data_IF_298790954285
#
_entry.id   IF_298790954285
#
_cell.length_a   1.000
_cell.length_b   1.000
_cell.length_c   1.000
_cell.angle_alpha   90.00
_cell.angle_beta   90.00
_cell.angle_gamma   90.00
#
_symmetry.space_group_name_H-M   'P 1'
#
loop_
_entity.id
_entity.type
_entity.pdbx_description
1 polymer ?
#
# COMPACT_ATOMS: atom_id res chain seq x y z
N UNK A 1 1.80 35.63 6.46
CA UNK A 1 2.93 34.30 6.23
C UNK A 1 3.35 34.74 4.55
N UNK A 2 5.11 34.49 5.23
CA UNK A 2 6.16 35.62 4.36
C UNK A 2 6.27 34.38 3.05
N UNK A 3 6.64 34.64 1.91
CA UNK A 3 7.26 34.45 1.16
C UNK A 3 8.53 33.39 1.56
N UNK A 4 9.29 33.90 2.68
CA UNK A 4 9.86 32.47 2.84
C UNK A 4 9.38 31.26 3.98
N UNK A 5 8.33 31.63 4.85
CA UNK A 5 7.85 30.68 5.52
C UNK A 5 6.90 29.94 4.40
N UNK A 6 6.53 29.93 3.60
CA UNK A 6 5.80 29.61 2.58
C UNK A 6 6.57 28.70 1.71
N UNK A 7 7.61 28.85 1.55
CA UNK A 7 8.59 28.18 0.89
C UNK A 7 9.23 27.11 1.63
N UNK A 8 9.46 27.32 3.36
CA UNK A 8 9.96 25.98 4.44
C UNK A 8 8.72 25.31 4.53
N UNK A 9 7.71 26.00 4.59
CA UNK A 9 5.83 24.57 4.41
C UNK A 9 6.33 23.96 3.40
N UNK A 10 6.33 24.36 1.97
CA UNK A 10 6.16 23.49 0.69
C UNK A 10 7.49 22.94 0.85
N UNK A 11 8.95 22.68 1.78
CA UNK A 11 9.71 22.20 1.43
C UNK A 11 9.63 20.93 2.19
N UNK A 12 8.80 20.86 3.30
CA UNK A 12 8.43 19.97 4.54
C UNK A 12 7.27 19.37 3.56
N UNK A 13 6.37 19.97 3.48
CA UNK A 13 5.10 19.29 2.17
C UNK A 13 6.06 17.94 1.53
N UNK A 14 6.90 18.47 0.90
CA UNK A 14 7.66 17.53 -0.31
C UNK A 14 8.65 16.41 0.37
N UNK A 15 8.69 16.70 1.46
CA UNK A 15 9.57 15.78 2.21
C UNK A 15 8.93 15.00 3.02
N UNK A 16 7.75 15.39 3.55
CA UNK A 16 5.93 14.38 3.95
C UNK A 16 5.74 13.70 3.02
N UNK A 17 5.37 14.60 1.63
CA UNK A 17 5.15 13.39 0.51
C UNK A 17 5.91 12.16 0.14
N UNK A 18 7.37 12.30 -0.11
CA UNK A 18 8.23 11.49 -0.29
C UNK A 18 9.14 11.84 -1.16
N UNK A 19 8.94 13.27 -1.42
CA UNK A 19 10.48 13.79 -2.41
C UNK A 19 11.79 14.07 -1.51
N UNK A 20 12.89 13.54 -1.47
CA UNK A 20 14.07 13.74 -0.23
C UNK A 20 14.32 14.95 -1.15
N UNK A 21 14.15 16.28 0.02
CA UNK A 21 14.84 17.29 -0.15
C UNK A 21 15.37 18.05 0.60
N UNK A 22 16.83 18.19 0.19
CA UNK A 22 18.19 18.80 1.10
C UNK A 22 18.05 19.82 1.31
N UNK A 23 18.60 20.58 2.69
CA UNK A 23 18.45 22.03 2.97
C UNK A 23 19.44 22.69 1.64
N UNK A 24 20.39 21.84 1.46
CA UNK A 24 20.89 22.73 0.28
C UNK A 24 20.26 22.97 -1.08
N UNK A 25 19.70 21.84 -1.82
CA UNK A 25 18.22 22.27 -2.27
C UNK A 25 17.24 23.21 -2.41
N UNK A 26 17.11 23.66 -1.18
CA UNK A 26 15.81 24.54 -0.78
C UNK A 26 16.90 25.74 -0.87
N UNK A 27 18.19 25.93 -0.37
CA UNK A 27 18.75 27.36 -0.69
C UNK A 27 19.03 27.63 -2.39
N UNK A 28 18.97 26.62 -3.49
CA UNK A 28 19.44 26.51 -4.77
C UNK A 28 18.37 26.75 -5.70
N UNK A 29 16.87 26.11 -4.87
CA UNK A 29 15.64 27.04 -5.04
C UNK A 29 15.26 28.52 -4.75
N UNK A 30 15.58 28.87 -3.71
CA UNK A 30 15.72 30.64 -3.33
C UNK A 30 16.75 30.88 -4.27
N UNK A 31 17.66 30.48 -4.70
CA UNK A 31 18.79 30.84 -5.70
C UNK A 31 17.96 31.24 -7.05
N UNK A 32 17.84 30.27 -7.79
CA UNK A 32 16.83 30.19 -8.41
C UNK A 32 15.85 30.91 -8.72
N UNK A 33 14.87 31.51 -7.46
CA UNK A 33 13.63 32.15 -7.77
C UNK A 33 14.22 33.62 -7.27
N UNK A 34 15.49 33.66 -7.03
CA UNK A 34 16.00 35.27 -7.18
C UNK A 34 16.55 35.94 -8.63
N UNK A 35 16.49 34.62 -9.29
CA UNK A 35 17.49 34.81 -10.85
C UNK A 35 15.92 34.86 -11.69
N UNK A 36 15.41 34.70 -11.57
CA UNK A 36 13.57 33.85 -12.99
C UNK A 36 12.88 35.53 -11.97
N UNK A 37 12.88 35.93 -10.92
CA UNK A 37 11.68 36.77 -10.31
C UNK A 37 10.31 35.82 -10.06
N UNK A 38 9.65 36.43 -9.24
CA UNK A 38 7.87 35.61 -8.56
C UNK A 38 6.90 36.00 -9.66
N UNK A 39 6.99 36.68 -10.95
CA UNK A 39 6.01 37.24 -11.96
C UNK A 39 5.41 36.64 -12.88
N UNK A 40 5.92 35.44 -12.93
CA UNK A 40 5.50 34.14 -14.00
C UNK A 40 5.00 32.57 -13.23
N UNK A 41 4.03 32.38 -12.77
CA UNK A 41 4.13 30.95 -11.88
C UNK A 41 4.59 30.27 -12.80
N UNK A 42 4.48 29.99 -14.22
CA UNK A 42 4.88 29.01 -14.61
C UNK A 42 6.15 28.50 -14.37
N UNK A 43 6.95 29.75 -14.65
CA UNK A 43 8.39 29.94 -14.41
C UNK A 43 8.74 29.73 -13.17
N UNK A 44 8.11 30.44 -12.06
CA UNK A 44 8.51 30.06 -10.52
C UNK A 44 8.09 28.04 -10.44
N UNK A 45 7.00 27.67 -10.79
CA UNK A 45 6.59 26.44 -10.63
C UNK A 45 7.87 25.18 -11.40
N UNK A 46 8.54 25.80 -12.81
CA UNK A 46 9.29 25.04 -13.36
C UNK A 46 10.99 25.21 -12.88
N UNK A 47 11.36 26.16 -12.35
CA UNK A 47 12.41 26.61 -12.09
C UNK A 47 12.54 25.55 -10.25
N UNK A 48 11.21 25.81 -9.35
CA UNK A 48 10.63 24.55 -8.11
C UNK A 48 11.45 23.11 -8.63
N UNK A 49 10.72 23.19 -9.79
CA UNK A 49 10.76 21.60 -9.83
C UNK A 49 12.36 21.27 -10.20
N UNK A 50 12.69 21.92 -11.39
CA UNK A 50 14.40 21.96 -11.87
C UNK A 50 15.57 21.79 -10.44
N UNK A 51 15.18 22.37 -9.66
CA UNK A 51 16.19 22.57 -8.28
C UNK A 51 15.31 21.17 -7.02
N UNK A 52 14.01 20.68 -7.34
CA UNK A 52 13.43 20.07 -6.33
C UNK A 52 13.50 18.41 -6.21
N UNK A 53 12.90 18.46 -8.06
CA UNK A 53 12.48 16.94 -8.27
C UNK A 53 13.71 16.13 -9.43
N UNK A 54 13.42 14.82 -8.50
CA UNK A 54 15.30 14.04 -8.84
C UNK A 54 14.61 13.08 -10.08
N UNK A 55 13.29 12.73 -9.98
CA UNK A 55 12.84 11.34 -11.04
C UNK A 55 11.51 11.98 -11.40
N UNK A 56 11.43 11.27 -12.67
CA UNK A 56 9.91 11.71 -13.60
C UNK A 56 8.89 11.53 -12.83
N UNK A 57 8.66 10.31 -11.83
CA UNK A 57 7.81 9.72 -10.85
C UNK A 57 7.54 10.79 -9.70
N UNK A 58 8.20 11.72 -9.38
CA UNK A 58 8.02 12.37 -8.41
C UNK A 58 7.46 13.55 -9.06
N UNK A 59 7.25 13.63 -10.19
CA UNK A 59 6.92 15.36 -11.00
C UNK A 59 5.14 15.52 -10.38
N UNK A 60 4.61 14.05 -10.70
CA UNK A 60 2.86 14.40 -10.69
C UNK A 60 2.68 14.89 -9.30
N UNK A 61 3.57 14.47 -8.14
CA UNK A 61 3.12 14.97 -6.93
C UNK A 61 3.78 16.34 -6.30
N UNK A 62 4.75 16.41 -7.33
CA UNK A 62 5.22 18.12 -6.87
C UNK A 62 4.28 18.99 -7.44
N UNK A 63 3.49 18.25 -8.70
CA UNK A 63 2.77 19.46 -9.24
C UNK A 63 1.31 19.38 -8.09
N UNK A 64 1.21 18.61 -7.82
CA UNK A 64 -0.09 19.01 -7.08
C UNK A 64 -0.08 19.58 -5.67
N UNK A 65 1.25 19.83 -4.92
CA UNK A 65 1.55 20.72 -3.76
C UNK A 65 1.97 21.38 -4.65
N UNK A 66 2.81 22.13 -5.52
CA UNK A 66 2.73 23.56 -5.86
C UNK A 66 1.44 24.17 -6.35
N UNK A 67 0.32 23.61 -6.59
CA UNK A 67 -0.84 24.07 -6.87
C UNK A 67 -1.60 24.33 -5.58
N UNK A 68 -1.23 23.79 -4.53
CA UNK A 68 -1.97 24.11 -2.95
C UNK A 68 -0.97 25.14 -2.26
N UNK A 69 0.33 24.99 -2.27
CA UNK A 69 1.21 26.26 -1.77
C UNK A 69 1.18 27.65 -2.63
N UNK A 70 1.15 27.32 -3.72
CA UNK A 70 1.46 28.72 -4.79
C UNK A 70 0.29 28.80 -5.70
N UNK A 71 -1.23 29.28 -4.64
CA UNK A 71 -2.51 28.94 -5.95
C UNK A 71 -2.54 30.02 -6.58
N UNK A 72 -3.41 30.43 -7.94
CA UNK A 72 -3.73 31.02 -8.43
C UNK A 72 -4.23 32.25 -8.12
N UNK A 73 -3.54 33.21 -8.04
CA UNK A 73 -4.50 34.98 -7.81
C UNK A 73 -5.45 34.71 -8.60
N UNK A 74 -6.53 34.38 -8.33
CA UNK A 74 -7.15 35.45 -9.87
C UNK A 74 -7.58 36.54 -8.92
N UNK A 75 -7.91 37.82 -9.82
CA UNK A 75 -7.78 38.69 -9.47
C UNK A 75 -9.03 39.53 -8.52
N UNK A 76 -8.97 40.19 -7.78
CA UNK A 76 -9.88 40.75 -6.55
C UNK A 76 -11.21 40.71 -7.30
N UNK A 77 -11.92 39.79 -7.09
CA UNK A 77 -13.68 39.54 -7.15
C UNK A 77 -14.53 38.68 -5.98
N UNK A 78 -13.96 37.65 -5.73
CA UNK A 78 -14.15 36.69 -5.06
C UNK A 78 -13.90 37.38 -3.35
N UNK A 79 -13.75 38.28 -2.92
CA UNK A 79 -13.34 38.56 -1.84
C UNK A 79 -14.47 38.74 -0.79
N UNK A 80 -15.56 38.73 -1.90
CA UNK A 80 -16.92 39.89 -0.92
C UNK A 80 -18.10 39.06 -0.96
N UNK A 81 -17.29 37.51 -1.33
CA UNK A 81 -18.74 36.62 -1.35
C UNK A 81 -18.32 35.82 0.49
N UNK A 82 -17.83 35.64 0.73
CA UNK A 82 -16.84 34.85 2.24
C UNK A 82 -16.85 36.51 3.49
N UNK A 83 -17.46 37.21 3.86
CA UNK A 83 -17.71 37.83 5.21
C UNK A 83 -17.77 37.03 5.94
N UNK A 84 -16.90 36.99 7.08
CA UNK A 84 -17.42 35.98 7.96
C UNK A 84 -18.03 36.63 9.37
N UNK A 85 -19.45 35.79 9.12
CA UNK A 85 -20.64 36.48 9.86
C UNK A 85 -21.71 36.00 9.48
N UNK A 86 -21.63 34.74 9.64
CA UNK A 86 -23.11 33.94 9.70
C UNK A 86 -23.12 32.53 9.89
N UNK A 87 -22.20 32.61 11.13
CA UNK A 87 -21.84 30.96 11.92
C UNK A 87 -22.32 30.85 13.23
N UNK A 88 -23.59 31.58 13.07
CA UNK A 88 -24.40 31.63 14.60
C UNK A 88 -25.41 31.33 14.11
N UNK A 89 -26.06 30.63 13.51
CA UNK A 89 -27.76 29.88 13.84
C UNK A 89 -27.57 28.52 12.97
N UNK A 90 -27.49 27.31 13.58
CA UNK A 90 -27.76 26.17 13.62
C UNK A 90 -27.67 25.48 14.38
N UNK A 91 -28.75 25.23 15.58
CA UNK A 91 -29.02 24.51 16.46
C UNK A 91 -28.29 23.17 16.20
N UNK A 92 -27.73 22.62 17.32
CA UNK A 92 -27.01 21.08 16.79
C UNK A 92 -28.67 20.38 17.42
N UNK A 93 -29.25 20.22 16.64
CA UNK A 93 -30.01 18.64 16.57
C UNK A 93 -29.72 17.57 17.03
N UNK A 94 -30.17 16.78 18.40
CA UNK A 94 -29.39 15.95 18.81
C UNK A 94 -29.06 14.61 17.76
N UNK A 95 -28.13 13.71 17.46
CA UNK A 95 -27.95 12.34 16.54
C UNK A 95 -28.59 11.54 17.17
N UNK A 96 -29.75 11.71 17.17
CA UNK A 96 -30.65 10.51 17.69
C UNK A 96 -31.02 9.24 16.12
N UNK A 97 -31.71 8.06 16.29
CA UNK A 97 -31.66 6.91 15.73
C UNK A 97 -32.46 7.15 14.22
N UNK A 98 -33.92 8.06 14.79
CA UNK A 98 -34.82 8.60 13.81
C UNK A 98 -33.96 9.41 12.91
N UNK A 99 -33.31 10.72 13.11
CA UNK A 99 -32.93 11.33 12.68
C UNK A 99 -31.53 10.69 11.47
N UNK A 100 -30.92 9.47 11.58
CA UNK A 100 -30.11 8.54 11.14
C UNK A 100 -31.20 7.86 9.99
N UNK A 101 -32.30 7.61 9.93
CA UNK A 101 -33.43 7.37 9.85
C UNK A 101 -34.04 7.76 8.50
N UNK A 102 -34.33 9.02 8.61
CA UNK A 102 -34.84 10.06 7.73
C UNK A 102 -34.04 10.55 6.92
N UNK A 103 -32.71 10.67 7.35
CA UNK A 103 -31.84 10.90 6.28
C UNK A 103 -31.32 9.78 5.28
N UNK A 104 -31.29 8.82 5.80
CA UNK A 104 -30.85 7.31 5.36
C UNK A 104 -32.02 7.32 3.91
N UNK A 105 -33.51 7.46 4.28
CA UNK A 105 -34.81 7.41 3.29
C UNK A 105 -34.61 8.71 2.30
N UNK A 106 -34.04 9.65 2.27
CA UNK A 106 -34.18 10.74 1.26
C UNK A 106 -32.52 10.21 0.62
N UNK A 107 -31.74 9.81 1.26
CA UNK A 107 -30.41 9.52 0.70
C UNK A 107 -30.99 8.47 -0.20
N UNK A 108 -31.66 7.82 0.31
CA UNK A 108 -32.28 6.29 -0.61
C UNK A 108 -33.15 6.59 -1.95
N UNK A 109 -33.42 7.56 -1.71
CA UNK A 109 -34.79 8.07 -2.56
C UNK A 109 -33.83 9.30 -4.07
N UNK A 110 -32.70 9.79 -3.70
CA UNK A 110 -32.10 10.61 -4.08
C UNK A 110 -30.61 9.69 -5.07
N UNK A 111 -30.73 8.45 -4.51
CA UNK A 111 -29.53 7.31 -5.07
C UNK A 111 -30.72 7.03 -5.70
N UNK A 112 -31.59 6.50 -6.05
CA UNK A 112 -32.93 5.48 -6.91
C UNK A 112 -32.64 6.69 -8.17
N UNK A 113 -33.40 7.92 -8.01
CA UNK A 113 -33.35 9.14 -8.59
C UNK A 113 -31.93 9.34 -9.60
N UNK A 114 -31.02 9.31 -9.18
CA UNK A 114 -29.53 9.45 -9.77
C UNK A 114 -29.56 10.75 -9.94
N UNK A 115 -30.32 11.81 -8.66
CA UNK A 115 -30.15 12.89 -8.55
C UNK A 115 -28.58 13.35 -7.95
N UNK A 116 -27.90 14.12 -9.53
CA UNK A 116 -26.36 14.14 -8.83
C UNK A 116 -26.37 15.46 -8.03
N UNK A 117 -27.33 16.15 -8.01
CA UNK A 117 -27.50 17.84 -6.79
C UNK A 117 -27.74 17.02 -6.07
N UNK A 118 -28.91 16.73 -5.71
CA UNK A 118 -29.06 16.17 -4.15
C UNK A 118 -28.20 15.55 -3.52
N UNK A 119 -27.58 14.57 -4.25
CA UNK A 119 -26.22 14.06 -3.75
C UNK A 119 -25.04 14.56 -3.30
N UNK A 120 -24.78 16.03 -3.80
CA UNK A 120 -23.64 16.94 -3.03
C UNK A 120 -24.29 17.52 -1.97
N UNK A 121 -25.65 17.74 -1.71
CA UNK A 121 -26.20 18.36 -0.34
C UNK A 121 -26.37 17.08 1.00
N UNK A 122 -27.00 15.99 0.25
CA UNK A 122 -26.82 14.95 1.18
C UNK A 122 -25.29 14.22 1.73
N UNK A 123 -24.10 14.50 0.51
CA UNK A 123 -23.04 14.23 0.98
C UNK A 123 -22.48 15.46 2.27
N UNK A 124 -22.92 16.61 1.76
CA UNK A 124 -22.40 17.74 2.77
C UNK A 124 -22.95 17.63 4.12
N UNK A 125 -24.09 17.16 4.04
CA UNK A 125 -25.24 16.97 5.50
C UNK A 125 -24.52 16.05 6.03
N UNK A 126 -24.39 14.86 5.64
CA UNK A 126 -23.40 13.80 6.14
C UNK A 126 -22.12 13.48 7.24
N UNK A 127 -21.67 14.69 6.31
CA UNK A 127 -20.57 14.69 6.59
C UNK A 127 -19.97 15.92 8.13
N UNK A 128 -21.24 16.65 7.73
CA UNK A 128 -22.05 17.54 9.27
C UNK A 128 -22.00 16.81 10.10
N UNK A 129 -23.45 16.20 10.04
CA UNK A 129 -23.54 15.62 11.16
C UNK A 129 -23.08 14.20 11.47
N UNK A 130 -22.81 13.43 11.07
CA UNK A 130 -22.16 11.87 10.84
C UNK A 130 -20.60 11.74 11.23
N UNK A 131 -20.00 12.87 10.18
CA UNK A 131 -18.73 12.64 9.89
C UNK A 131 -17.77 13.65 11.58
N UNK A 132 -18.47 14.22 12.17
CA UNK A 132 -17.85 15.18 13.11
C UNK A 132 -17.33 14.20 14.63
N UNK A 133 -16.33 14.10 14.82
CA UNK A 133 -15.53 14.11 16.06
C UNK A 133 -15.06 15.11 16.71
N UNK A 134 -15.77 15.36 17.89
CA UNK A 134 -15.58 16.44 18.68
C UNK A 134 -14.31 15.86 20.05
N UNK A 135 -13.64 16.43 20.17
CA UNK A 135 -13.01 15.92 21.34
C UNK A 135 -11.64 15.15 21.01
N UNK A 136 -11.47 14.84 19.74
CA UNK A 136 -9.55 14.74 19.65
C UNK A 136 -8.71 15.66 19.77
N UNK A 137 -7.54 15.41 20.77
CA UNK A 137 -6.48 15.57 20.65
C UNK A 137 -5.78 16.47 19.67
N UNK A 138 -4.90 17.45 20.20
CA UNK A 138 -4.10 17.71 19.05
C UNK A 138 -3.40 17.97 17.71
N UNK A 139 -3.88 18.20 16.88
CA UNK A 139 -3.50 17.45 15.99
C UNK A 139 -4.31 16.89 15.12
N UNK A 140 -5.07 16.06 15.33
CA UNK A 140 -5.81 14.69 15.03
C UNK A 140 -7.50 15.78 14.19
N UNK A 141 -7.98 14.81 13.16
CA UNK A 141 -8.88 15.95 12.24
C UNK A 141 -9.89 15.30 12.96
N UNK A 142 -11.01 17.11 12.99
CA UNK A 142 -12.20 17.29 13.75
C UNK A 142 -13.32 15.92 12.71
N UNK A 143 -12.92 15.75 11.23
CA UNK A 143 -13.66 15.72 10.13
C UNK A 143 -13.48 14.11 9.68
N UNK A 144 -14.21 13.07 9.72
CA UNK A 144 -13.56 11.92 9.12
C UNK A 144 -14.90 10.82 7.73
N UNK A 145 -14.73 11.37 6.81
CA UNK A 145 -15.26 10.44 5.79
C UNK A 145 -15.32 8.88 6.13
N UNK A 146 -14.84 8.22 6.63
CA UNK A 146 -14.46 7.12 6.97
C UNK A 146 -16.21 6.39 8.38
N UNK A 147 -16.23 7.70 9.23
CA UNK A 147 -17.05 7.85 10.11
C UNK A 147 -17.93 8.21 9.45
N UNK A 148 -18.65 9.19 9.12
CA UNK A 148 -19.45 9.27 7.95
C UNK A 148 -20.03 8.34 7.51
N UNK A 149 -19.21 7.59 6.45
CA UNK A 149 -20.04 5.80 5.42
C UNK A 149 -20.17 4.77 6.44
N UNK A 150 -19.19 4.71 7.81
CA UNK A 150 -19.70 3.60 8.68
C UNK A 150 -20.86 3.59 9.36
N UNK A 151 -21.14 4.89 9.51
CA UNK A 151 -22.31 5.49 10.53
C UNK A 151 -23.90 5.05 9.23
N UNK A 152 -23.59 5.59 7.90
CA UNK A 152 -24.52 4.86 7.01
C UNK A 152 -24.63 3.63 6.05
N UNK A 153 -23.60 2.78 7.06
CA UNK A 153 -23.59 1.39 6.20
C UNK A 153 -23.87 1.01 4.94
N UNK A 154 -23.09 1.64 3.97
CA UNK A 154 -22.38 1.27 2.78
C UNK A 154 -23.60 -0.02 1.72
N UNK A 155 -22.96 -0.80 2.63
CA UNK A 155 -23.61 -2.63 2.41
C UNK A 155 -24.85 -2.56 2.33
N UNK A 156 -25.90 -1.88 3.39
CA UNK A 156 -27.28 -1.75 3.38
C UNK A 156 -27.66 -0.48 2.25
N UNK A 157 -27.43 0.12 2.17
CA UNK A 157 -27.70 1.75 1.28
C UNK A 157 -27.51 0.48 0.18
N UNK A 158 -26.63 0.12 0.14
CA UNK A 158 -26.30 -0.73 -1.75
C UNK A 158 -27.45 -2.09 -1.97
N UNK A 159 -28.06 -2.62 -0.73
CA UNK A 159 -28.65 -3.58 -1.01
C UNK A 159 -30.21 -3.12 -0.74
N UNK A 160 -30.34 -1.89 -0.67
CA UNK A 160 -31.83 -1.34 -0.61
C UNK A 160 -32.45 -0.61 -1.68
N UNK A 161 -30.54 0.16 -2.13
CA UNK A 161 -31.13 0.36 -3.49
C UNK A 161 -30.97 -0.61 -5.02
N UNK A 162 -30.70 -1.43 -4.86
CA UNK A 162 -30.45 -2.78 -5.04
C UNK A 162 -32.06 -3.13 -5.58
N UNK A 163 -33.02 -3.59 -4.09
CA UNK A 163 -34.48 -3.84 -4.60
C UNK A 163 -35.33 -2.72 -4.74
N UNK A 164 -34.75 -1.31 -4.50
CA UNK A 164 -35.37 -0.51 -5.18
C UNK A 164 -35.32 -0.27 -6.49
N UNK A 165 -34.58 -0.35 -7.61
CA UNK A 165 -34.11 -0.45 -8.56
C UNK A 165 -35.16 -1.85 -9.38
N UNK A 166 -35.15 -3.04 -8.82
CA UNK A 166 -35.78 -4.00 -8.90
C UNK A 166 -37.06 -3.92 -9.32
N UNK A 167 -37.87 -3.22 -8.08
CA UNK A 167 -39.19 -2.88 -7.78
C UNK A 167 -39.33 -1.97 -9.09
N UNK A 168 -38.52 -1.21 -9.50
CA UNK A 168 -38.79 0.02 -10.86
C UNK A 168 -38.45 -1.03 -12.45
N UNK A 169 -38.36 -1.94 -12.21
CA UNK A 169 -38.45 -3.29 -13.48
C UNK A 169 -37.05 -3.57 -14.17
N UNK A 170 -35.94 -3.13 -13.46
CA UNK A 170 -34.61 -3.15 -13.87
C UNK A 170 -34.13 -4.84 -13.75
N UNK A 171 -33.24 -5.60 -14.27
CA UNK A 171 -32.66 -6.59 -14.08
C UNK A 171 -32.07 -6.98 -12.76
N UNK A 172 -31.89 -8.14 -12.20
CA UNK A 172 -30.74 -7.91 -11.20
C UNK A 172 -29.80 -7.73 -11.45
N UNK A 173 -28.98 -8.02 -12.88
CA UNK A 173 -27.65 -7.53 -13.02
C UNK A 173 -27.40 -6.00 -13.24
N UNK A 174 -28.72 -5.31 -13.92
CA UNK A 174 -28.49 -3.68 -14.12
C UNK A 174 -28.48 -3.15 -12.79
N UNK A 175 -29.28 -4.20 -12.30
CA UNK A 175 -29.72 -3.16 -10.60
C UNK A 175 -28.48 -3.13 -9.97
N UNK A 176 -27.86 -4.11 -10.22
CA UNK A 176 -26.49 -4.68 -8.81
C UNK A 176 -25.45 -3.53 -9.35
N UNK A 177 -25.21 -3.77 -10.50
CA UNK A 177 -24.38 -2.59 -11.19
C UNK A 177 -24.41 -1.29 -11.11
N UNK A 178 -25.78 -0.75 -11.28
CA UNK A 178 -25.50 0.67 -11.33
C UNK A 178 -25.90 1.04 -9.79
N UNK A 179 -26.65 -0.32 -8.84
CA UNK A 179 -26.64 0.27 -7.55
C UNK A 179 -24.98 0.28 -6.70
N UNK A 180 -24.09 -0.18 -6.60
CA UNK A 180 -22.79 0.08 -6.25
C UNK A 180 -21.92 1.07 -7.07
N UNK A 181 -22.55 1.80 -8.49
CA UNK A 181 -21.44 2.44 -8.80
C UNK A 181 -22.07 3.58 -8.12
N UNK A 182 -23.51 3.95 -8.43
CA UNK A 182 -24.58 5.14 -7.43
C UNK A 182 -23.87 5.43 -6.19
N UNK A 183 -23.75 4.20 -4.79
CA UNK A 183 -23.04 4.16 -3.94
C UNK A 183 -21.52 4.76 -4.02
N UNK A 184 -20.81 4.07 -4.90
CA UNK A 184 -19.39 4.55 -5.03
C UNK A 184 -19.40 6.03 -5.17
N UNK A 185 -20.19 6.57 -6.07
CA UNK A 185 -20.05 8.17 -6.06
C UNK A 185 -20.50 8.97 -5.06
N UNK A 186 -21.47 8.45 -4.37
CA UNK A 186 -21.99 9.21 -3.11
C UNK A 186 -20.56 9.33 -2.04
N UNK A 187 -20.20 7.61 -1.70
CA UNK A 187 -18.83 7.90 -1.32
C UNK A 187 -17.81 8.97 -1.59
N UNK A 188 -17.46 8.55 -3.05
CA UNK A 188 -16.51 9.92 -3.39
C UNK A 188 -17.01 11.49 -2.72
N UNK A 189 -18.38 11.77 -3.09
CA UNK A 189 -18.74 13.00 -2.85
C UNK A 189 -18.71 13.03 -1.65
N UNK A 190 -18.73 12.48 -0.42
CA UNK A 190 -18.51 12.75 0.97
C UNK A 190 -16.68 12.66 1.43
N UNK A 191 -16.35 12.03 0.61
CA UNK A 191 -14.77 12.31 0.95
C UNK A 191 -14.45 13.58 0.48
N UNK A 192 -15.05 13.95 -0.76
CA UNK A 192 -14.64 15.27 -1.12
C UNK A 192 -15.22 16.51 -0.31
N UNK A 193 -16.49 16.48 0.17
CA UNK A 193 -16.75 17.25 1.34
C UNK A 193 -16.03 17.60 2.50
N UNK A 194 -15.70 16.19 3.14
CA UNK A 194 -14.86 15.99 4.54
C UNK A 194 -13.05 15.97 3.95
N UNK A 195 -12.76 15.83 2.87
CA UNK A 195 -11.38 16.86 2.55
C UNK A 195 -11.81 18.44 2.53
N UNK A 196 -12.67 18.88 1.80
CA UNK A 196 -12.90 19.82 1.92
C UNK A 196 -13.21 21.32 3.45
N UNK A 197 -13.83 20.40 4.05
CA UNK A 197 -14.20 20.68 5.78
C UNK A 197 -12.59 20.88 6.77
N UNK A 198 -11.79 19.82 6.02
CA UNK A 198 -10.62 19.52 7.30
C UNK A 198 -9.38 20.70 6.68
N UNK A 199 -9.60 21.25 4.93
CA UNK A 199 -9.06 21.54 4.40
C UNK A 199 -9.55 23.29 5.09
N UNK A 200 -10.33 23.58 5.29
CA UNK A 200 -11.30 24.79 6.08
C UNK A 200 -10.65 24.90 7.45
N UNK A 201 -10.59 23.31 8.18
CA UNK A 201 -10.36 23.96 9.44
C UNK A 201 -8.75 23.81 9.92
N UNK A 202 -7.81 23.37 9.00
CA UNK A 202 -6.51 22.65 9.26
C UNK A 202 -5.68 23.53 8.69
N UNK A 203 -5.53 24.72 7.88
CA UNK A 203 -4.98 25.32 6.93
C UNK A 203 -3.90 24.52 5.92
N UNK A 204 -2.92 25.27 5.07
CA UNK A 204 -2.62 24.73 4.09
C UNK A 204 -1.39 23.46 4.57
N UNK A 205 -1.14 23.22 5.57
CA UNK A 205 -0.17 22.34 5.64
C UNK A 205 -0.48 21.28 6.19
N UNK A 206 -1.38 20.86 6.64
CA UNK A 206 -1.91 19.48 6.74
C UNK A 206 -2.93 19.04 5.46
N UNK A 207 -3.85 19.80 4.94
CA UNK A 207 -3.74 19.19 3.72
C UNK A 207 -2.67 19.25 2.21
N UNK A 208 -1.02 19.43 2.69
CA UNK A 208 -0.67 18.69 1.76
C UNK A 208 -0.27 17.15 2.12
N UNK A 209 -0.30 16.90 3.83
CA UNK A 209 -0.44 15.55 3.83
C UNK A 209 -1.50 14.32 3.45
N UNK A 210 -2.75 15.30 3.68
CA UNK A 210 -3.62 14.46 3.11
C UNK A 210 -4.33 14.23 1.75
N UNK A 211 -4.26 15.43 1.09
CA UNK A 211 -4.33 15.78 -0.17
C UNK A 211 -3.88 15.49 -1.79
N UNK A 212 -2.44 15.53 -1.07
CA UNK A 212 -1.12 15.43 -2.43
C UNK A 212 -0.98 13.58 -2.06
N UNK A 213 -1.63 12.94 -3.43
CA UNK A 213 -1.22 11.86 -3.82
C UNK A 213 0.70 11.12 -3.42
N UNK A 214 1.11 10.45 -2.25
CA UNK A 214 2.52 10.16 -1.69
C UNK A 214 3.10 9.96 -3.17
N UNK A 215 3.94 9.62 -3.07
CA UNK A 215 5.17 9.27 -4.37
C UNK A 215 4.82 7.54 -4.47
N UNK A 216 5.14 7.05 -5.78
CA UNK A 216 4.64 5.78 -6.00
C UNK A 216 5.39 4.97 -5.05
N UNK A 217 6.32 5.31 -4.41
CA UNK A 217 7.63 4.69 -3.30
C UNK A 217 6.48 4.76 -2.26
N UNK A 218 5.76 5.34 -1.88
CA UNK A 218 5.05 5.61 -0.59
C UNK A 218 3.74 5.47 -0.48
N UNK A 219 3.36 5.06 -2.27
CA UNK A 219 1.49 4.80 -1.95
C UNK A 219 1.27 3.89 -1.47
N UNK A 220 0.50 3.28 -0.71
CA UNK A 220 0.02 2.15 0.32
C UNK A 220 -0.74 1.13 -0.78
N UNK A 221 -0.27 0.03 -1.13
CA UNK A 221 -0.51 -1.04 -1.85
C UNK A 221 -1.57 -1.47 -1.57
N UNK A 222 -2.55 -1.43 -0.98
CA UNK A 222 -4.05 -1.94 -0.33
C UNK A 222 -4.53 -0.56 -0.89
N UNK A 223 -4.49 0.36 -1.43
CA UNK A 223 -5.19 1.32 -2.20
C UNK A 223 -4.67 1.65 -3.43
N UNK A 224 -3.69 0.94 -4.26
CA UNK A 224 -3.00 1.07 -5.30
C UNK A 224 -4.10 1.39 -6.38
N UNK A 225 -4.32 2.59 -7.63
CA UNK A 225 -5.09 1.87 -8.58
C UNK A 225 -4.43 0.53 -9.59
N UNK A 226 -5.33 0.53 -10.39
CA UNK A 226 -4.86 0.03 -11.68
C UNK A 226 -3.74 0.74 -12.24
N UNK A 227 -4.01 1.93 -12.50
CA UNK A 227 -2.99 2.68 -13.32
C UNK A 227 -1.43 3.23 -12.94
N UNK A 228 -1.14 2.45 -11.58
CA UNK A 228 -0.10 2.90 -10.44
C UNK A 228 0.78 1.71 -10.60
N UNK A 229 -0.18 0.23 -10.99
CA UNK A 229 0.53 -0.84 -11.24
C UNK A 229 1.89 -0.97 -12.40
N UNK A 230 1.71 0.12 -13.56
CA UNK A 230 2.80 -0.54 -14.29
C UNK A 230 4.06 0.46 -13.59
N UNK A 231 3.99 1.41 -12.75
CA UNK A 231 5.06 2.40 -12.27
C UNK A 231 5.64 1.51 -11.19
N UNK A 232 4.97 0.80 -10.20
CA UNK A 232 5.29 0.26 -9.28
C UNK A 232 5.86 -0.96 -10.22
N UNK A 233 5.28 -1.88 -10.97
CA UNK A 233 6.22 -2.47 -11.53
C UNK A 233 7.86 -2.47 -11.99
N UNK A 234 8.02 -1.22 -12.59
CA UNK A 234 9.01 -0.85 -12.76
C UNK A 234 10.19 -0.54 -11.91
N UNK A 235 9.85 -0.15 -10.50
CA UNK A 235 10.38 -0.23 -9.40
C UNK A 235 10.66 -1.67 -8.70
N UNK A 236 9.56 -2.56 -8.84
CA UNK A 236 9.85 -3.68 -8.05
C UNK A 236 10.55 -4.39 -8.30
N UNK A 237 10.94 -4.03 -9.83
CA UNK A 237 12.25 -5.21 -10.53
C UNK A 237 13.59 -4.94 -10.18
N UNK A 238 14.13 -3.65 -9.94
CA UNK A 238 15.48 -3.68 -9.38
C UNK A 238 15.48 -4.09 -7.89
N UNK A 239 14.37 -4.21 -6.87
CA UNK A 239 14.46 -3.87 -5.66
C UNK A 239 14.23 -5.75 -5.33
N UNK A 240 13.59 -6.56 -6.17
CA UNK A 240 13.53 -7.83 -6.32
C UNK A 240 14.66 -8.49 -6.63
N UNK A 241 15.57 -7.88 -7.34
CA UNK A 241 17.10 -8.38 -7.92
C UNK A 241 18.23 -7.95 -6.50
N UNK A 242 17.43 -6.94 -6.21
CA UNK A 242 18.40 -6.91 -4.46
C UNK A 242 17.96 -7.84 -3.69
N UNK A 243 16.92 -8.04 -3.59
CA UNK A 243 16.18 -9.01 -2.70
C UNK A 243 17.03 -9.95 -2.51
N UNK A 244 16.57 -11.06 -3.85
CA UNK A 244 17.20 -12.48 -4.53
C UNK A 244 18.91 -12.39 -4.12
N UNK A 245 19.71 -11.44 -4.78
CA UNK A 245 20.70 -11.42 -4.72
C UNK A 245 21.49 -11.20 -3.08
N UNK A 246 20.73 -10.42 -1.92
CA UNK A 246 20.86 -10.85 -0.69
C UNK A 246 20.24 -12.14 0.13
N UNK A 247 19.32 -12.94 -0.07
CA UNK A 247 18.94 -13.84 0.16
C UNK A 247 19.68 -15.19 -0.18
N UNK A 248 20.63 -15.08 -1.36
CA UNK A 248 21.28 -15.69 -2.00
C UNK A 248 22.97 -15.17 -1.38
N UNK A 249 23.13 -14.35 -1.02
CA UNK A 249 24.39 -14.07 -0.50
C UNK A 249 24.68 -14.23 0.81
N UNK A 250 25.25 -15.28 1.06
CA UNK A 250 26.00 -16.08 2.18
C UNK A 250 26.91 -14.36 3.01
N UNK A 251 27.24 -14.00 3.81
CA UNK A 251 28.23 -13.41 4.75
C UNK A 251 29.62 -14.66 4.66
N UNK A 252 29.78 -14.25 3.10
CA UNK A 252 30.95 -15.28 2.58
C UNK A 252 32.43 -14.66 3.19
N UNK A 253 32.80 -13.45 3.80
CA UNK A 253 33.62 -12.41 3.53
C UNK A 253 34.58 -12.80 5.06
N UNK A 254 33.86 -14.32 5.52
CA UNK A 254 34.47 -14.72 7.07
C UNK A 254 35.02 -16.19 7.14
N UNK A 255 34.40 -16.94 6.19
CA UNK A 255 34.40 -18.44 6.01
C UNK A 255 35.45 -18.98 4.79
N UNK A 256 36.81 -19.24 4.57
CA UNK A 256 37.44 -19.82 3.90
C UNK A 256 37.28 -21.05 3.43
N UNK A 257 36.63 -21.60 1.97
CA UNK A 257 36.51 -23.20 2.01
C UNK A 257 37.63 -23.89 2.87
N UNK A 258 37.49 -25.79 2.46
CA UNK A 258 38.79 -26.17 2.70
C UNK A 258 39.88 -26.19 1.47
N UNK A 259 41.11 -26.04 2.65
CA UNK A 259 42.25 -25.63 2.17
C UNK A 259 42.79 -26.57 0.37
N UNK A 260 42.84 -25.44 -0.75
CA UNK A 260 43.86 -26.64 -1.92
C UNK A 260 44.76 -26.85 -1.78
N UNK A 261 45.87 -28.20 -1.05
CA UNK A 261 46.79 -28.50 -0.92
C UNK A 261 47.18 -28.71 -2.16
N UNK A 262 46.76 -28.58 -3.61
CA UNK A 262 47.70 -28.94 -4.47
C UNK A 262 48.07 -27.50 -4.96
N UNK A 263 47.31 -26.39 -5.37
CA UNK A 263 46.88 -25.18 -5.95
C UNK A 263 48.02 -24.61 -4.55
N UNK A 264 47.99 -24.49 -3.36
CA UNK A 264 48.47 -24.19 -1.78
C UNK A 264 50.26 -24.38 -2.26
N UNK A 265 50.42 -26.18 -2.73
CA UNK A 265 51.72 -26.41 -2.53
C UNK A 265 52.85 -25.95 -3.86
N UNK A 266 51.95 -25.86 -4.79
CA UNK A 266 52.35 -25.17 -6.21
C UNK A 266 52.61 -23.90 -6.25
N UNK A 267 51.80 -22.62 -5.62
CA UNK A 267 52.22 -21.54 -4.94
C UNK A 267 53.50 -21.15 -4.19
N UNK A 268 53.69 -22.69 -3.09
CA UNK A 268 54.84 -22.31 -2.25
C UNK A 268 55.81 -22.99 -2.33
N UNK A 269 55.87 -23.14 -3.86
CA UNK A 269 57.43 -23.78 -4.66
C UNK A 269 58.43 -22.60 -4.52
N UNK A 270 57.89 -21.64 -4.81
CA UNK A 270 59.10 -20.00 -4.62
C UNK A 270 59.71 -19.82 -2.97
N UNK A 271 58.58 -20.28 -2.09
CA UNK A 271 58.88 -20.22 -0.99
C UNK A 271 59.65 -21.40 -0.14
N UNK A 272 60.24 -22.39 -0.95
CA UNK A 272 61.22 -23.54 -0.54
C UNK A 272 60.21 -24.97 0.04
N UNK A 273 58.84 -24.47 -0.53
CA UNK A 273 57.68 -25.57 -0.06
C UNK A 273 57.29 -24.86 1.32
N UNK A 274 57.06 -24.15 1.60
CA UNK A 274 56.86 -23.50 3.04
C UNK A 274 55.12 -23.08 2.56
N UNK A 275 54.17 -23.48 3.03
CA UNK A 275 53.08 -22.76 3.10
C UNK A 275 52.63 -21.41 3.14
N UNK A 276 53.42 -20.26 2.62
CA UNK A 276 52.82 -18.93 3.18
C UNK A 276 51.85 -18.03 3.37
N UNK A 277 51.21 -18.40 2.07
CA UNK A 277 49.81 -18.13 1.97
C UNK A 277 49.16 -19.40 0.98
N UNK A 278 47.88 -19.62 1.88
CA UNK A 278 47.07 -20.85 1.57
C UNK A 278 45.82 -20.34 0.70
N UNK A 279 45.89 -21.30 -0.43
CA UNK A 279 45.09 -20.88 -1.34
C UNK A 279 43.83 -21.90 -0.99
N UNK A 280 42.46 -21.69 -1.02
CA UNK A 280 41.21 -22.42 -0.74
C UNK A 280 40.72 -22.42 -2.02
N UNK A 281 39.81 -24.00 -1.75
CA UNK A 281 38.93 -24.11 -2.90
C UNK A 281 37.65 -23.30 -2.72
N UNK A 282 37.41 -23.03 -3.78
CA UNK A 282 35.75 -21.69 -3.68
C UNK A 282 34.59 -22.21 -3.46
N UNK A 283 34.36 -22.37 -2.94
CA UNK A 283 32.99 -22.62 -2.20
C UNK A 283 31.83 -22.28 -3.37
N UNK A 284 31.75 -23.36 -3.85
CA UNK A 284 30.08 -23.03 -4.62
C UNK A 284 29.03 -22.59 -3.64
N UNK A 285 28.54 -21.68 -4.67
CA UNK A 285 27.25 -21.31 -4.29
C UNK A 285 26.10 -22.14 -4.56
N UNK A 286 25.64 -22.48 -3.35
CA UNK A 286 24.30 -22.97 -3.09
C UNK A 286 23.72 -22.72 -3.76
N UNK A 287 22.49 -22.82 -4.85
CA UNK A 287 21.33 -21.87 -5.24
C UNK A 287 20.58 -22.17 -3.70
N UNK A 288 19.82 -21.23 -3.38
CA UNK A 288 18.86 -20.90 -2.30
C UNK A 288 17.83 -21.30 -3.03
N UNK A 289 16.36 -21.76 -2.51
CA UNK A 289 15.52 -22.32 -3.11
C UNK A 289 14.52 -21.15 -2.16
N UNK A 290 13.62 -20.92 -3.35
CA UNK A 290 12.42 -20.09 -2.94
C UNK A 290 11.32 -20.25 -2.84
N UNK A 291 10.63 -20.08 -1.68
CA UNK A 291 9.20 -20.90 -1.51
C UNK A 291 8.41 -19.55 -1.09
N UNK A 292 7.43 -19.46 -1.76
CA UNK A 292 6.37 -18.36 -1.49
C UNK A 292 5.18 -18.68 -1.01
N UNK A 293 4.56 -17.91 0.04
CA UNK A 293 3.15 -18.40 0.51
C UNK A 293 2.36 -17.00 0.44
N UNK A 294 1.37 -16.71 -0.26
CA UNK A 294 0.82 -15.79 -1.07
C UNK A 294 -0.96 -15.57 -0.59
N UNK A 295 -0.94 -14.86 0.54
CA UNK A 295 -2.45 -14.54 0.86
C UNK A 295 -3.31 -14.16 0.07
N UNK A 296 -4.46 -14.61 -1.07
CA UNK A 296 -5.37 -14.25 -2.26
C UNK A 296 -6.82 -13.70 -1.77
N UNK A 297 -6.57 -14.05 -0.65
CA UNK A 297 -8.11 -13.54 -0.11
C UNK A 297 -8.92 -11.76 -0.49
N UNK A 298 -10.40 -11.60 -0.95
CA UNK A 298 -10.69 -10.46 -1.17
C UNK A 298 -10.56 -9.43 -0.16
N UNK A 299 -9.97 -9.18 1.46
CA UNK A 299 -9.76 -8.36 2.03
C UNK A 299 -8.17 -7.83 1.66
N UNK A 300 -7.71 -8.23 0.95
CA UNK A 300 -6.04 -8.00 0.57
C UNK A 300 -5.99 -7.75 -1.10
N UNK A 301 -7.12 -7.73 -1.76
CA UNK A 301 -6.86 -7.77 -2.99
C UNK A 301 -6.19 -6.97 -4.13
N UNK A 302 -5.85 -5.94 -3.73
CA UNK A 302 -4.91 -5.01 -3.87
C UNK A 302 -3.47 -5.44 -3.69
N UNK A 303 -3.14 -5.90 -2.74
CA UNK A 303 -1.78 -5.88 -1.87
C UNK A 303 -1.39 -7.39 -3.03
N UNK A 304 -2.60 -8.64 -3.03
CA UNK A 304 -2.28 -10.07 -3.80
C UNK A 304 -1.46 -9.50 -5.41
N UNK A 305 -2.29 -8.45 -5.93
CA UNK A 305 -1.66 -8.19 -6.90
C UNK A 305 -0.22 -7.53 -6.83
N UNK A 306 0.24 -7.13 -6.00
CA UNK A 306 1.57 -6.24 -5.55
C UNK A 306 2.44 -7.68 -5.67
N UNK A 307 1.75 -8.71 -4.41
CA UNK A 307 2.62 -9.60 -4.16
C UNK A 307 2.86 -10.73 -5.46
N UNK A 308 2.27 -10.74 -6.63
CA UNK A 308 1.98 -11.59 -7.33
C UNK A 308 2.99 -10.48 -8.55
N UNK A 309 2.98 -9.25 -8.72
CA UNK A 309 4.62 -8.98 -9.03
C UNK A 309 5.87 -9.00 -8.63
N UNK A 310 5.68 -9.47 -7.51
CA UNK A 310 7.42 -9.58 -6.55
C UNK A 310 7.33 -10.42 -7.07
N UNK A 311 6.53 -11.78 -6.63
CA UNK A 311 6.71 -13.35 -7.20
C UNK A 311 7.55 -13.45 -8.67
N UNK A 312 6.78 -12.59 -9.70
CA UNK A 312 7.33 -13.14 -10.95
C UNK A 312 8.77 -12.08 -10.72
N UNK A 313 8.73 -10.70 -10.18
CA UNK A 313 10.29 -10.31 -10.52
C UNK A 313 11.02 -11.43 -9.68
N UNK A 314 11.46 -12.33 -9.01
CA UNK A 314 11.88 -12.92 -8.39
C UNK A 314 12.09 -13.87 -8.46
N UNK A 315 10.92 -14.58 -9.13
CA UNK A 315 10.62 -16.09 -9.87
C UNK A 315 12.37 -15.99 -11.02
N UNK A 316 12.60 -14.38 -12.07
CA UNK A 316 13.95 -14.97 -12.45
C UNK A 316 15.31 -14.73 -11.88
N UNK A 317 15.26 -14.27 -10.61
CA UNK A 317 16.41 -14.46 -10.05
C UNK A 317 17.06 -15.90 -9.47
N UNK A 318 15.82 -16.38 -9.01
CA UNK A 318 16.30 -17.49 -8.40
C UNK A 318 16.64 -18.96 -9.21
N UNK A 319 17.37 -19.95 -8.78
CA UNK A 319 17.32 -21.16 -9.43
C UNK A 319 16.09 -22.04 -9.31
N UNK A 320 15.60 -21.92 -8.42
CA UNK A 320 14.26 -22.84 -7.82
C UNK A 320 13.47 -21.84 -7.35
N UNK A 321 12.15 -21.80 -7.81
CA UNK A 321 11.71 -20.72 -6.83
C UNK A 321 9.51 -21.50 -6.91
N UNK A 322 9.55 -21.81 -5.77
CA UNK A 322 8.02 -22.57 -5.51
C UNK A 322 6.70 -21.35 -5.21
N UNK A 323 5.94 -21.18 -5.63
CA UNK A 323 4.93 -20.12 -5.40
C UNK A 323 3.59 -21.06 -4.92
N UNK A 324 2.77 -20.54 -3.94
CA UNK A 324 1.90 -21.77 -3.66
C UNK A 324 0.91 -20.09 -3.16
N UNK A 325 -0.69 -20.11 -3.36
CA UNK A 325 -1.73 -18.83 -2.99
C UNK A 325 -2.67 -19.77 -2.65
N UNK A 326 -3.34 -19.10 -1.22
CA UNK A 326 -4.31 -19.85 0.02
C UNK A 326 -5.62 -18.43 -0.12
N UNK A 327 -6.49 -19.42 -0.23
CA UNK A 327 -7.77 -18.92 0.88
C UNK A 327 -7.80 -19.33 2.13
N UNK A 328 -8.87 -20.44 1.42
CA UNK A 328 -9.60 -21.50 2.23
C UNK A 328 -8.73 -23.00 1.80
N UNK A 329 -8.04 -22.88 0.31
CA UNK A 329 -6.69 -24.23 0.20
C UNK A 329 -5.71 -23.69 -0.06
N UNK A 330 -4.80 -24.36 -0.34
CA UNK A 330 -3.29 -23.84 -0.31
C UNK A 330 -3.33 -24.83 -2.11
N UNK A 331 -2.47 -23.84 -2.75
CA UNK A 331 -2.62 -23.99 -4.49
C UNK A 331 -1.30 -23.95 -4.78
N UNK A 332 -0.66 -24.64 -5.66
CA UNK A 332 0.79 -24.41 -6.39
C UNK A 332 0.65 -23.46 -7.59
N UNK A 333 0.86 -22.67 -7.63
CA UNK A 333 0.74 -21.38 -8.95
C UNK A 333 1.94 -20.98 -9.75
N UNK A 334 3.36 -22.37 -9.05
CA UNK A 334 4.33 -22.35 -9.89
C UNK A 334 4.27 -21.91 -11.06
N UNK A 335 3.38 -23.23 -11.73
CA UNK A 335 3.25 -23.31 -13.50
C UNK A 335 2.90 -22.41 -14.33
N UNK A 336 1.74 -21.11 -13.43
CA UNK A 336 1.40 -19.94 -14.24
C UNK A 336 2.81 -19.13 -14.19
N UNK A 337 3.39 -18.98 -13.27
CA UNK A 337 4.44 -18.01 -13.36
C UNK A 337 5.58 -17.65 -14.78
N UNK A 338 5.37 -18.11 -15.90
CA UNK A 338 6.28 -18.66 -17.41
C UNK A 338 7.08 -17.30 -17.61
N UNK A 339 8.64 -17.15 -17.78
CA UNK A 339 8.95 -16.01 -18.47
C UNK A 339 8.45 -15.32 -19.75
N UNK A 340 8.66 -13.84 -19.31
CA UNK A 340 7.63 -13.24 -20.31
C UNK A 340 6.00 -13.33 -20.39
N UNK A 341 5.22 -14.48 -19.28
CA UNK A 341 3.86 -14.27 -19.26
C UNK A 341 3.82 -12.75 -18.74
N UNK A 342 2.34 -12.37 -19.50
CA UNK A 342 1.64 -11.24 -19.15
C UNK A 342 1.24 -11.44 -17.56
N UNK A 343 1.39 -10.79 -16.22
CA UNK A 343 0.99 -10.67 -15.39
C UNK A 343 -0.39 -10.24 -15.39
N UNK A 344 -1.23 -9.71 -16.55
CA UNK A 344 -2.68 -9.27 -16.54
C UNK A 344 -3.39 -10.71 -16.64
N UNK A 345 -2.96 -11.51 -17.65
CA UNK A 345 -3.56 -12.66 -17.88
C UNK A 345 -3.04 -13.77 -16.80
N UNK A 346 -2.13 -13.50 -16.27
CA UNK A 346 -1.78 -14.45 -14.97
C UNK A 346 -2.55 -14.19 -14.19
N UNK A 347 -2.53 -13.35 -13.66
CA UNK A 347 -3.85 -12.78 -12.45
C UNK A 347 -5.10 -13.18 -13.02
N UNK A 348 -5.68 -12.93 -14.08
CA UNK A 348 -7.00 -13.57 -14.60
C UNK A 348 -7.29 -15.03 -14.75
N UNK A 349 -6.57 -15.30 -14.53
CA UNK A 349 -5.97 -17.00 -14.74
C UNK A 349 -6.40 -17.45 -13.10
N UNK A 350 -5.35 -16.92 -12.55
CA UNK A 350 -5.13 -16.67 -10.89
C UNK A 350 -6.94 -16.72 -10.20
N UNK A 351 -7.19 -15.30 -10.80
CA UNK A 351 -8.61 -14.95 -10.07
C UNK A 351 -9.68 -15.88 -10.84
N UNK A 352 -9.70 -16.41 -11.82
CA UNK A 352 -10.77 -17.27 -12.25
C UNK A 352 -10.32 -18.57 -11.44
N UNK A 353 -9.16 -19.27 -11.40
CA UNK A 353 -9.07 -20.51 -10.44
C UNK A 353 -9.28 -20.42 -8.90
N UNK A 354 -9.25 -19.04 -8.08
CA UNK A 354 -9.44 -18.85 -6.70
C UNK A 354 -10.95 -18.37 -6.64
N UNK A 355 -11.87 -17.77 -7.84
CA UNK A 355 -13.41 -17.55 -7.96
C UNK A 355 -14.19 -19.02 -7.73
N UNK A 356 -13.54 -20.05 -7.93
CA UNK A 356 -14.48 -21.57 -7.68
C UNK A 356 -14.38 -21.47 -6.29
N UNK A 357 -13.83 -20.91 -5.42
CA UNK A 357 -13.06 -21.44 -4.23
C UNK A 357 -13.70 -20.02 -3.23
N UNK A 358 -13.40 -18.91 -3.77
CA UNK A 358 -13.97 -17.43 -3.24
C UNK A 358 -15.70 -17.41 -2.43
N UNK A 359 -16.44 -18.06 -3.32
CA UNK A 359 -17.76 -18.08 -3.61
C UNK A 359 -18.24 -18.43 -2.43
N UNK A 360 -17.28 -18.94 -1.38
CA UNK A 360 -17.90 -19.88 0.27
C UNK A 360 -16.68 -19.47 1.58
N UNK A 361 -15.89 -18.53 0.92
CA UNK A 361 -14.62 -18.69 2.03
C UNK A 361 -14.10 -17.43 2.88
N UNK A 362 -13.74 -17.96 3.89
CA UNK A 362 -12.50 -16.97 4.67
C UNK A 362 -11.95 -16.92 4.94
N UNK A 363 -10.60 -16.57 4.66
CA UNK A 363 -8.86 -17.07 5.20
C UNK A 363 -8.94 -17.23 6.40
N UNK A 364 -8.11 -18.62 6.41
CA UNK A 364 -8.02 -19.55 7.17
C UNK A 364 -6.27 -19.89 6.64
N UNK A 365 -5.67 -18.53 7.62
CA UNK A 365 -4.11 -19.51 8.07
C UNK A 365 -3.70 -21.02 8.58
N UNK A 366 -4.06 -20.98 9.64
CA UNK A 366 -4.19 -22.61 10.30
C UNK A 366 -4.22 -23.36 8.93
N UNK A 367 -5.79 -23.73 8.68
CA UNK A 367 -5.65 -24.55 7.40
C UNK A 367 -4.70 -24.62 6.43
N UNK A 368 -4.68 -23.58 5.90
CA UNK A 368 -3.46 -23.50 4.61
C UNK A 368 -1.87 -24.19 5.42
N UNK A 369 -1.69 -23.65 6.61
CA UNK A 369 -0.11 -24.17 6.93
C UNK A 369 -0.40 -25.63 6.73
N UNK A 370 -1.31 -26.30 7.75
CA UNK A 370 -1.43 -27.60 7.68
C UNK A 370 -1.59 -27.97 6.58
N UNK A 371 -2.15 -27.92 5.44
CA UNK A 371 -2.61 -28.43 4.18
C UNK A 371 -1.49 -28.96 3.64
N UNK A 372 -0.24 -27.49 3.85
CA UNK A 372 1.08 -27.44 3.21
C UNK A 372 1.94 -28.33 3.71
N UNK A 373 1.80 -28.56 4.94
CA UNK A 373 2.82 -29.48 5.46
C UNK A 373 2.21 -31.23 5.01
N UNK A 374 0.72 -31.13 5.14
CA UNK A 374 0.67 -32.40 4.76
C UNK A 374 0.74 -32.38 2.85
N UNK A 375 1.17 -31.83 2.33
CA UNK A 375 0.91 -31.92 0.81
C UNK A 375 2.17 -31.55 -0.01
N UNK A 376 2.81 -30.63 0.95
CA UNK A 376 3.98 -29.71 0.21
C UNK A 376 5.22 -29.62 1.32
N UNK A 377 5.21 -30.78 2.07
CA UNK A 377 6.68 -30.18 2.68
C UNK A 377 8.19 -30.56 2.43
N UNK A 378 7.89 -30.98 1.61
CA UNK A 378 9.35 -31.64 0.31
C UNK A 378 9.24 -29.93 -0.42
N UNK A 379 9.17 -28.68 -0.27
CA UNK A 379 9.14 -27.42 -0.68
C UNK A 379 9.76 -27.02 0.18
N UNK A 380 10.20 -27.37 1.13
CA UNK A 380 11.26 -26.42 2.69
C UNK A 380 12.01 -27.73 2.71
N UNK A 381 12.72 -27.26 3.05
CA UNK A 381 14.11 -27.94 3.60
C UNK A 381 15.47 -26.71 4.12
N UNK A 382 16.76 -27.25 4.58
CA UNK A 382 17.96 -26.30 4.88
C UNK A 382 18.41 -25.45 3.98
N UNK A 383 18.20 -25.38 2.77
CA UNK A 383 18.26 -24.22 1.36
C UNK A 383 17.21 -23.79 1.40
N UNK A 384 16.20 -23.47 1.86
CA UNK A 384 14.65 -22.91 1.23
C UNK A 384 15.11 -21.57 1.87
N UNK A 385 14.06 -20.50 1.16
CA UNK A 385 13.85 -19.02 1.91
C UNK A 385 12.22 -19.22 1.97
N UNK A 386 11.70 -19.13 3.28
CA UNK A 386 10.37 -19.18 3.30
C UNK A 386 10.04 -17.76 3.15
N UNK A 387 8.55 -17.37 2.17
CA UNK A 387 8.48 -15.88 2.39
C UNK A 387 6.90 -15.75 2.27
N UNK A 388 6.02 -15.49 3.24
CA UNK A 388 4.82 -15.25 3.50
C UNK A 388 4.79 -14.05 3.15
N UNK A 389 3.38 -13.57 2.53
CA UNK A 389 2.53 -12.16 2.33
C UNK A 389 1.42 -12.24 2.25
N UNK A 390 1.09 -11.71 3.73
CA UNK A 390 -0.79 -11.73 3.44
C UNK A 390 -0.71 -10.88 5.25
N UNK A 391 -2.18 -10.57 5.86
CA UNK A 391 -2.48 -9.63 6.80
C UNK A 391 -2.65 -10.82 8.00
N UNK A 392 -2.02 -11.39 8.08
CA UNK A 392 -2.10 -12.26 9.50
C UNK A 392 -3.77 -12.41 10.21
N UNK A 393 -4.73 -12.22 9.46
CA UNK A 393 -5.91 -12.29 9.95
C UNK A 393 -6.38 -13.74 9.85
N UNK A 394 -6.79 -14.16 10.99
CA UNK A 394 -7.15 -15.85 11.52
C UNK A 394 -8.86 -15.84 11.22
N UNK A 395 -9.60 -15.10 11.40
CA UNK A 395 -11.16 -15.39 10.58
C UNK A 395 -11.44 -15.61 12.24
N UNK A 396 -10.75 -16.04 13.53
CA UNK A 396 -11.22 -16.80 14.51
C UNK A 396 -11.09 -18.33 14.40
N UNK A 397 -10.26 -18.92 13.26
CA UNK A 397 -10.00 -20.18 13.15
C UNK A 397 -8.39 -20.43 13.87
N UNK A 398 -8.36 -21.90 14.22
CA UNK A 398 -7.15 -22.24 14.32
C UNK A 398 -6.39 -21.80 13.55
N UNK A 399 -5.02 -21.12 14.33
CA UNK A 399 -3.76 -20.75 13.81
C UNK A 399 -2.57 -21.45 13.29
N UNK A 400 -2.36 -22.46 13.57
CA UNK A 400 -1.91 -23.82 13.21
C UNK A 400 -0.31 -23.41 14.25
N UNK A 401 -0.08 -22.73 14.82
CA UNK A 401 1.33 -22.43 14.94
C UNK A 401 2.15 -22.93 15.04
N UNK A 402 1.89 -24.78 15.55
CA UNK A 402 2.85 -25.68 15.31
C UNK A 402 3.73 -26.23 14.15
N UNK A 403 2.68 -26.17 13.14
CA UNK A 403 2.53 -26.22 11.54
C UNK A 403 3.42 -25.56 10.83
N UNK A 404 3.22 -23.40 11.57
CA UNK A 404 3.84 -22.76 11.35
C UNK A 404 5.41 -22.81 11.93
N UNK A 405 5.35 -23.28 12.74
CA UNK A 405 6.93 -23.26 13.37
C UNK A 405 7.71 -24.59 12.75
N UNK A 406 6.81 -25.40 12.53
CA UNK A 406 8.19 -26.40 11.93
C UNK A 406 8.28 -26.20 10.57
N UNK A 407 7.26 -25.23 9.84
CA UNK A 407 7.61 -24.58 8.72
C UNK A 407 9.32 -23.87 8.42
N UNK A 408 8.82 -23.21 9.74
CA UNK A 408 10.06 -22.26 9.88
C UNK A 408 11.33 -22.71 10.31
N UNK A 409 11.09 -23.54 10.54
CA UNK A 409 11.89 -24.62 11.56
C UNK A 409 13.12 -24.90 10.30
N UNK A 410 12.14 -25.22 9.32
CA UNK A 410 12.89 -26.69 8.30
C UNK A 410 13.20 -25.71 7.80
N UNK A 411 12.84 -23.99 7.32
CA UNK A 411 13.49 -23.58 6.32
C UNK A 411 14.82 -22.42 6.75
N UNK A 412 15.87 -22.87 6.17
CA UNK A 412 17.15 -21.40 6.55
C UNK A 412 16.62 -20.45 6.94
N UNK A 413 15.71 -19.39 6.32
CA UNK A 413 15.05 -17.85 6.76
C UNK A 413 13.63 -18.09 6.67
N UNK A 414 13.13 -17.43 7.20
CA UNK A 414 11.91 -17.42 7.33
C UNK A 414 11.48 -15.95 7.57
N UNK A 415 10.59 -15.15 6.44
CA UNK A 415 9.97 -14.13 6.82
C UNK A 415 8.34 -13.80 6.44
N UNK A 416 7.87 -12.75 7.24
CA UNK A 416 6.80 -12.66 6.65
C UNK A 416 6.39 -11.20 6.63
N UNK A 417 5.78 -10.81 5.27
CA UNK A 417 5.62 -9.56 4.80
C UNK A 417 4.02 -9.12 4.98
N UNK A 418 4.06 -8.43 6.02
CA UNK A 418 2.45 -7.74 6.21
C UNK A 418 1.82 -6.42 5.87
N UNK A 419 1.16 -6.37 4.81
CA UNK A 419 0.38 -4.99 4.38
C UNK A 419 -0.17 -4.04 5.45
N UNK A 420 -0.45 -4.77 6.74
CA UNK A 420 -1.19 -4.01 7.68
C UNK A 420 -0.11 -2.69 8.51
N UNK A 421 -0.89 -1.86 8.75
CA UNK A 421 0.41 -1.32 9.61
C UNK A 421 0.31 -1.77 10.72
N UNK A 422 1.63 -1.82 11.75
CA UNK A 422 1.80 -2.31 13.28
C UNK A 422 0.66 -1.83 13.99
N UNK A 423 -0.31 -0.70 13.94
CA UNK A 423 -0.93 0.04 14.99
C UNK A 423 -2.04 -0.97 15.06
N UNK A 424 -2.48 -1.68 14.08
CA UNK A 424 -3.85 -2.35 13.72
C UNK A 424 -3.58 -4.06 14.03
N UNK A 425 -2.09 -4.35 14.15
CA UNK A 425 -1.84 -5.80 14.53
C UNK A 425 -2.74 -6.33 15.60
N UNK A 426 -2.73 -7.17 15.75
CA UNK A 426 -4.05 -7.77 17.06
C UNK A 426 -5.34 -6.82 17.11
N UNK A 427 -5.47 -6.01 15.94
CA UNK A 427 -6.99 -5.39 15.91
C UNK A 427 -8.25 -6.65 15.16
N UNK A 428 -9.06 -6.46 15.88
CA UNK A 428 -10.28 -7.48 15.55
C UNK A 428 -10.03 -8.74 15.48
N UNK A 429 -10.10 -9.37 14.28
CA UNK A 429 -9.51 -11.15 13.99
C UNK A 429 -7.95 -11.25 13.56
N UNK A 430 -6.89 -9.93 13.78
CA UNK A 430 -5.32 -10.24 13.08
C UNK A 430 -5.02 -10.65 14.52
N UNK A 431 -4.17 -11.60 14.10
CA UNK A 431 -3.17 -12.73 15.03
C UNK A 431 -1.73 -12.33 14.99
N UNK A 432 -1.36 -11.23 14.63
CA UNK A 432 -0.02 -10.66 13.63
C UNK A 432 1.20 -11.20 15.12
N UNK A 433 0.65 -10.62 16.03
CA UNK A 433 1.55 -10.71 17.33
C UNK A 433 2.10 -12.27 17.61
N UNK A 434 1.33 -13.00 17.54
CA UNK A 434 1.39 -14.71 17.79
C UNK A 434 1.92 -14.56 16.65
N UNK A 435 1.84 -15.25 15.22
CA UNK A 435 2.29 -15.45 14.28
C UNK A 435 4.39 -14.58 14.14
N UNK A 436 3.91 -13.45 14.35
CA UNK A 436 5.37 -12.74 14.55
C UNK A 436 6.56 -13.11 15.61
N UNK A 437 5.76 -13.50 16.17
CA UNK A 437 7.32 -14.72 17.67
C UNK A 437 7.20 -16.07 16.87
N UNK A 438 6.93 -16.33 16.00
CA UNK A 438 7.61 -17.63 15.63
C UNK A 438 8.24 -17.58 14.42
N UNK A 439 7.72 -16.37 13.60
CA UNK A 439 8.43 -16.14 12.21
C UNK A 439 8.78 -14.62 12.06
N UNK A 440 9.77 -14.23 11.86
CA UNK A 440 9.98 -12.77 11.61
C UNK A 440 9.08 -11.76 10.76
N UNK A 441 8.23 -10.88 11.47
CA UNK A 441 7.62 -10.32 10.75
C UNK A 441 7.66 -8.93 10.74
N UNK A 442 7.31 -8.40 9.21
CA UNK A 442 7.47 -6.74 8.97
C UNK A 442 6.83 -6.41 8.45
N UNK A 443 6.47 -4.72 8.78
CA UNK A 443 5.08 -4.09 8.10
C UNK A 443 5.94 -3.67 6.40
N UNK A 444 5.31 -4.34 5.58
CA UNK A 444 5.58 -3.78 4.47
C UNK A 444 3.98 -3.48 3.58
N UNK A 445 3.66 -1.96 3.64
CA UNK A 445 2.86 -1.27 2.83
C UNK A 445 3.19 -0.81 1.11
N UNK A 446 4.26 -0.14 0.90
CA UNK A 446 4.72 0.44 0.14
C UNK A 446 5.96 0.39 -0.10
N UNK A 447 6.65 0.61 -1.26
CA UNK A 447 8.48 0.07 -1.99
C UNK A 447 9.13 0.86 -1.28
N UNK A 448 9.05 1.69 -0.39
CA UNK A 448 10.06 2.39 0.71
C UNK A 448 10.59 1.36 1.99
N UNK A 449 9.29 0.72 2.44
CA UNK A 449 9.74 -0.13 3.29
C UNK A 449 9.37 -1.51 3.03
N UNK A 450 9.34 -2.20 1.05
CA UNK A 450 10.25 -3.09 1.01
C UNK A 450 11.50 -3.06 0.64
N UNK A 451 12.00 -1.81 0.48
CA UNK A 451 13.32 -1.62 0.18
C UNK A 451 14.38 -1.85 1.65
N UNK A 452 13.81 -0.81 3.06
CA UNK A 452 14.14 -1.22 4.00
C UNK A 452 14.31 -2.38 4.39
N UNK A 453 13.16 -3.41 4.40
CA UNK A 453 13.73 -5.05 4.00
C UNK A 453 14.51 -5.38 3.80
N UNK A 454 14.63 -5.23 2.53
CA UNK A 454 15.98 -5.55 1.74
C UNK A 454 17.17 -4.97 2.21
N UNK A 455 16.90 -4.09 2.87
CA UNK A 455 18.51 -3.32 3.47
C UNK A 455 18.65 -4.00 4.70
N UNK A 456 17.93 -4.71 5.34
CA UNK A 456 18.19 -5.15 6.30
C UNK A 456 18.45 -6.73 6.46
N UNK A 457 18.12 -7.11 5.50
CA UNK A 457 18.46 -8.60 5.47
C UNK A 457 20.00 -8.80 5.22
N UNK A 458 20.91 -7.50 5.38
CA UNK A 458 22.16 -7.00 4.92
C UNK A 458 23.02 -7.67 6.42
#
# INVERSE_FOLDING_TARGET
>A
MTLLDRHIEFLEALRGAGLPVSLSEGLDAVTAMGLIGWNDRHQVKEAYAATLVKRANQRATFDGLFELYFPRMIGSGMTELFSPGSAEAAGVAKDGPEALDEFTERLAEALQADDVEMLRQLAAEAVARFGAMPGRGPGLSSWSSYTALRRLSTDELTSRLIEGLQQGGWTNEEAARAGTRRVDRFAGLVEADARRRIAEEKGPEQIAKIAVRPTIEKLDFLHARRADLEALRREIYPLARRLATRLTQEHHAHRRGAVDLRRTLRSSMSTGGVPVDLRYRPKRPHRTELVILCDVSGSVSNFATFTLMLVFALREQFGKVRAFTFVDEIHEVTSYFKPGADLVDTMTELTKATEHSARMGRTNYGRAFSLFQERHADALGPKSSLLILGDARSNYSDLAVDSLRAMAESSRHAHWLNPEVRTQWDTGDSEATRYGSIIEMRECRNLTQLSEFVHDLA
#
